data_IF_429018393298
#
_entry.id   IF_429018393298
#
_cell.length_a   1.000
_cell.length_b   1.000
_cell.length_c   1.000
_cell.angle_alpha   90.00
_cell.angle_beta   90.00
_cell.angle_gamma   90.00
#
_symmetry.space_group_name_H-M   'P 1'
#
loop_
_entity.id
_entity.type
_entity.pdbx_description
1 polymer ?
#
# COMPACT_ATOMS: atom_id res chain seq x y z
N UNK A 1 -18.21 15.40 -7.05
CA UNK A 1 -17.21 14.78 -6.15
C UNK A 1 -16.26 15.39 -5.91
N UNK A 2 -15.73 15.72 -4.69
CA UNK A 2 -14.15 16.06 -4.39
C UNK A 2 -13.22 15.01 -4.59
N UNK A 3 -12.51 14.67 -5.72
CA UNK A 3 -11.76 13.86 -6.45
C UNK A 3 -10.31 14.55 -6.39
N UNK A 4 -9.33 14.23 -5.39
CA UNK A 4 -7.67 14.51 -5.47
C UNK A 4 -7.37 13.89 -6.59
N UNK A 5 -6.41 14.49 -7.67
CA UNK A 5 -5.27 13.51 -8.28
C UNK A 5 -4.40 13.76 -8.11
N UNK A 6 -3.43 12.94 -7.53
CA UNK A 6 -1.74 13.40 -7.29
C UNK A 6 -0.71 12.21 -8.06
N UNK A 7 0.49 13.04 -8.29
CA UNK A 7 0.87 12.25 -9.35
C UNK A 7 2.25 11.11 -8.48
N UNK A 8 2.21 10.41 -8.87
CA UNK A 8 3.58 8.93 -7.91
C UNK A 8 4.87 9.11 -8.95
N UNK A 9 5.36 8.77 -7.71
CA UNK A 9 6.95 8.46 -8.34
C UNK A 9 7.23 6.46 -8.67
N UNK A 10 7.42 6.74 -9.91
CA UNK A 10 7.40 4.95 -10.14
C UNK A 10 7.76 4.15 -9.26
N UNK A 11 7.25 3.04 -8.89
CA UNK A 11 7.69 2.00 -7.73
C UNK A 11 8.91 1.25 -8.50
N UNK A 12 9.93 1.47 -7.24
CA UNK A 12 11.09 0.52 -7.41
C UNK A 12 10.97 -1.18 -6.88
N UNK A 13 11.34 -2.09 -7.58
CA UNK A 13 11.43 -3.75 -7.08
C UNK A 13 13.15 -3.17 -6.16
N UNK A 14 13.25 -3.66 -5.10
CA UNK A 14 14.04 -3.56 -4.01
C UNK A 14 15.16 -4.86 -4.06
N UNK A 15 14.04 -6.07 -4.04
CA UNK A 15 14.35 -6.84 -4.20
C UNK A 15 13.78 -8.30 -5.45
N UNK A 16 14.19 -9.05 -5.85
CA UNK A 16 13.50 -10.37 -6.40
C UNK A 16 12.14 -11.49 -5.55
N UNK A 17 11.90 -11.69 -5.87
CA UNK A 17 10.63 -12.82 -4.66
C UNK A 17 11.51 -12.96 -3.83
N UNK A 18 10.79 -12.68 -2.39
CA UNK A 18 11.37 -13.26 -1.17
C UNK A 18 10.36 -14.24 -0.60
N UNK A 19 10.55 -15.30 -0.10
CA UNK A 19 10.02 -16.04 0.95
C UNK A 19 10.61 -15.88 2.48
N UNK A 20 9.32 -15.53 3.39
CA UNK A 20 9.53 -15.74 4.78
C UNK A 20 8.33 -16.63 5.20
N UNK A 21 8.97 -17.65 5.67
CA UNK A 21 7.80 -18.42 6.73
C UNK A 21 6.57 -19.12 5.73
N UNK A 22 6.97 -19.47 4.28
CA UNK A 22 6.18 -19.82 3.35
C UNK A 22 5.57 -18.49 2.46
N UNK A 23 5.45 -17.61 3.08
CA UNK A 23 4.73 -16.41 2.46
C UNK A 23 5.69 -15.55 1.35
N UNK A 24 5.53 -15.65 -0.16
CA UNK A 24 6.15 -15.10 -0.96
C UNK A 24 5.39 -13.77 -1.35
N UNK A 25 6.53 -12.73 -1.85
CA UNK A 25 6.50 -11.40 -1.66
C UNK A 25 7.59 -11.03 -2.37
N UNK A 26 7.10 -9.19 -2.90
CA UNK A 26 8.33 -8.77 -2.93
C UNK A 26 8.39 -6.85 -2.13
N UNK A 27 9.76 -6.55 -1.52
CA UNK A 27 10.30 -5.71 -1.95
C UNK A 27 9.80 -4.76 -2.54
N UNK A 28 8.92 -3.22 -2.51
CA UNK A 28 8.57 -2.83 -3.11
C UNK A 28 8.88 -1.20 -2.75
N UNK A 29 9.81 -0.13 -3.50
CA UNK A 29 10.12 0.90 -2.64
C UNK A 29 8.51 1.89 -3.45
N UNK A 30 7.82 2.68 -2.97
CA UNK A 30 7.17 3.68 -3.14
C UNK A 30 6.67 4.74 -2.52
N UNK A 31 7.50 5.37 -2.31
CA UNK A 31 7.58 6.71 -1.56
C UNK A 31 8.09 6.20 0.12
N UNK A 32 7.48 5.13 0.45
CA UNK A 32 7.57 3.94 1.43
C UNK A 32 8.17 2.70 1.06
N UNK A 33 9.17 1.72 2.25
CA UNK A 33 9.17 0.22 2.16
C UNK A 33 8.01 -0.48 2.32
N UNK A 34 7.67 -0.83 1.08
CA UNK A 34 6.41 -1.99 0.44
C UNK A 34 7.14 -3.81 0.50
N UNK A 35 6.42 -4.28 1.40
CA UNK A 35 6.33 -5.75 1.25
C UNK A 35 4.72 -6.52 0.81
N UNK A 36 5.11 -6.43 -0.59
CA UNK A 36 4.39 -6.63 -1.49
C UNK A 36 3.46 -8.13 -1.63
N UNK A 37 2.57 -8.58 -1.14
CA UNK A 37 2.10 -10.03 -1.35
C UNK A 37 0.82 -10.45 -2.24
N UNK A 38 0.90 -10.93 -3.00
CA UNK A 38 -0.42 -11.59 -4.17
C UNK A 38 -0.86 -12.74 -2.88
N UNK A 39 -2.02 -12.67 -2.37
CA UNK A 39 -2.39 -13.17 -1.08
C UNK A 39 -3.94 -14.32 -2.22
N UNK A 40 -3.80 -15.43 -2.94
CA UNK A 40 -4.37 -16.50 -3.22
C UNK A 40 -5.41 -16.92 -2.83
N UNK A 41 -5.59 -16.88 -1.29
CA UNK A 41 -6.63 -17.82 -0.36
C UNK A 41 -7.85 -16.45 0.18
N UNK A 42 -8.93 -17.20 1.12
CA UNK A 42 -9.85 -16.53 0.73
C UNK A 42 -9.13 -15.52 2.30
N UNK A 43 -9.81 -14.60 2.69
CA UNK A 43 -8.97 -13.54 3.41
C UNK A 43 -9.11 -13.89 4.91
N UNK A 44 -8.39 -14.25 5.58
CA UNK A 44 -8.50 -14.79 7.10
C UNK A 44 -8.83 -13.64 7.91
N UNK A 45 -9.17 -14.04 9.13
CA UNK A 45 -9.58 -12.93 9.81
C UNK A 45 -8.07 -11.65 10.21
N UNK A 46 -8.65 -10.67 10.51
CA UNK A 46 -8.06 -9.61 10.59
C UNK A 46 -6.88 -10.09 11.69
N UNK A 47 -7.34 -10.45 12.58
CA UNK A 47 -6.18 -11.09 13.84
C UNK A 47 -4.91 -12.14 12.88
N UNK A 48 -5.48 -12.60 12.15
CA UNK A 48 -4.55 -13.99 11.61
C UNK A 48 -3.40 -12.86 10.69
N UNK A 49 -4.19 -12.08 10.05
CA UNK A 49 -3.25 -11.19 8.91
C UNK A 49 -2.44 -10.57 9.61
N UNK A 50 -2.65 -10.00 10.87
CA UNK A 50 -1.84 -9.14 11.44
C UNK A 50 -0.58 -9.94 12.02
N UNK A 51 -0.90 -10.92 12.80
CA UNK A 51 0.42 -12.67 12.93
C UNK A 51 0.61 -12.81 12.29
N UNK A 52 0.91 -12.76 10.74
CA UNK A 52 1.36 -13.05 9.42
C UNK A 52 2.34 -11.58 9.42
N UNK A 53 1.56 -10.63 9.06
CA UNK A 53 2.49 -8.95 8.68
C UNK A 53 3.16 -8.76 9.93
N UNK A 54 3.05 -8.88 11.29
CA UNK A 54 4.01 -8.58 12.29
C UNK A 54 5.36 -9.05 12.31
N UNK A 55 5.21 -10.93 11.68
CA UNK A 55 6.23 -11.69 11.49
C UNK A 55 7.17 -11.00 10.11
N UNK A 56 7.08 -10.69 9.12
CA UNK A 56 7.16 -9.87 7.89
C UNK A 56 8.10 -9.06 8.21
N UNK A 57 7.12 -7.71 9.17
CA UNK A 57 7.30 -6.38 9.40
C UNK A 57 8.99 -6.44 9.86
N UNK A 58 8.96 -7.72 10.96
CA UNK A 58 9.90 -7.15 11.91
C UNK A 58 10.98 -8.42 11.46
N UNK A 59 11.12 -9.07 10.45
CA UNK A 59 11.82 -9.97 9.64
C UNK A 59 13.41 -9.04 9.98
N UNK A 60 14.39 -9.79 9.41
CA UNK A 60 15.47 -9.72 10.04
C UNK A 60 16.52 -9.14 8.24
N UNK A 61 15.80 -9.45 7.44
CA UNK A 61 15.71 -8.93 6.01
C UNK A 61 15.76 -7.66 6.05
N UNK A 62 14.59 -7.08 6.47
CA UNK A 62 14.25 -5.22 6.91
C UNK A 62 14.98 -4.62 8.12
N UNK A 63 16.23 -4.63 7.94
CA UNK A 63 16.97 -3.84 8.90
C UNK A 63 15.90 -2.52 9.81
N UNK A 64 15.02 -1.75 9.47
CA UNK A 64 14.10 -0.68 10.11
C UNK A 64 12.57 -1.43 9.88
N UNK A 65 12.72 -2.34 8.94
CA UNK A 65 11.31 -3.00 9.03
C UNK A 65 10.59 -2.37 7.96
N UNK A 66 9.23 -2.76 7.42
CA UNK A 66 8.40 -2.47 5.89
C UNK A 66 6.61 -2.59 6.50
N UNK A 67 6.58 -1.92 5.68
CA UNK A 67 5.16 -2.02 5.58
C UNK A 67 4.35 -3.49 4.79
N UNK A 68 3.60 -4.20 5.51
CA UNK A 68 3.28 -5.00 4.96
C UNK A 68 1.83 -5.10 3.87
N UNK A 69 1.71 -5.09 2.55
CA UNK A 69 0.87 -4.92 2.10
C UNK A 69 0.33 -6.39 1.17
N UNK A 70 -0.97 -7.05 1.70
CA UNK A 70 -1.56 -8.10 1.13
C UNK A 70 -2.80 -7.46 0.11
N UNK A 71 -2.76 -7.90 -1.37
CA UNK A 71 -3.66 -7.78 -2.38
C UNK A 71 -4.32 -9.13 -2.80
N UNK A 72 -5.59 -8.98 -3.37
CA UNK A 72 -5.89 -9.97 -4.42
C UNK A 72 -6.69 -9.00 -5.40
N UNK A 73 -6.86 -10.19 -6.48
CA UNK A 73 -7.12 -9.69 -7.95
C UNK A 73 -8.29 -9.85 -7.80
N UNK A 74 -9.54 -8.75 -8.20
CA UNK A 74 -10.90 -9.08 -7.98
C UNK A 74 -11.34 -9.11 -9.34
N UNK A 75 -11.42 -9.74 -10.50
CA UNK A 75 -11.07 -9.21 -11.79
C UNK A 75 -10.29 -8.35 -12.44
N UNK A 76 -10.88 -7.32 -12.68
CA UNK A 76 -9.71 -5.70 -13.44
C UNK A 76 -9.66 -5.29 -12.33
N UNK A 77 -9.84 -5.15 -10.83
CA UNK A 77 -9.45 -4.88 -9.84
C UNK A 77 -8.88 -5.35 -8.45
N UNK A 78 -8.54 -4.52 -7.83
CA UNK A 78 -7.81 -5.35 -6.33
C UNK A 78 -8.27 -4.90 -5.19
N UNK A 79 -8.37 -5.83 -4.35
CA UNK A 79 -8.83 -5.55 -3.11
C UNK A 79 -6.76 -5.27 -2.29
N UNK A 80 -7.09 -4.42 -1.23
CA UNK A 80 -5.76 -4.15 -0.84
C UNK A 80 -6.15 -3.90 0.80
N UNK A 81 -5.28 -4.87 1.76
CA UNK A 81 -5.23 -4.90 3.18
C UNK A 81 -3.32 -4.49 3.62
N UNK A 82 -3.38 -2.97 4.65
CA UNK A 82 -2.13 -2.70 4.56
C UNK A 82 -2.26 -2.66 6.13
N UNK A 83 -0.48 -3.39 6.94
CA UNK A 83 -0.23 -3.28 8.11
C UNK A 83 0.81 -2.43 7.91
N UNK A 84 0.67 -1.62 8.63
CA UNK A 84 1.43 -0.39 8.85
C UNK A 84 2.55 0.24 9.24
N UNK A 85 3.91 -0.04 9.14
CA UNK A 85 5.07 0.68 10.15
C UNK A 85 4.68 1.64 11.22
N UNK A 86 5.18 2.00 11.92
CA UNK A 86 4.77 3.21 13.12
C UNK A 86 3.95 3.49 13.38
N UNK A 87 2.57 2.47 13.06
CA UNK A 87 1.34 2.24 13.34
C UNK A 87 0.97 0.78 13.80
N UNK A 88 1.96 0.14 14.03
CA UNK A 88 1.64 -1.22 14.11
C UNK A 88 0.34 -2.28 14.21
N UNK A 89 -0.39 -1.78 13.07
CA UNK A 89 -1.97 -2.54 13.56
C UNK A 89 -2.24 -2.28 11.86
N UNK A 90 -3.36 -3.41 11.45
CA UNK A 90 -4.32 -2.87 10.00
C UNK A 90 -4.86 -2.04 10.00
N UNK A 91 -3.99 -0.99 8.64
CA UNK A 91 -4.59 0.33 8.67
C UNK A 91 -6.01 0.18 8.07
N UNK A 92 -6.79 1.02 7.73
CA UNK A 92 -7.84 1.24 6.47
C UNK A 92 -7.67 1.68 5.08
N UNK A 93 -6.76 2.34 5.30
CA UNK A 93 -6.36 3.00 3.92
C UNK A 93 -4.94 3.36 3.80
N UNK A 94 -3.85 2.59 3.07
CA UNK A 94 -2.72 3.52 2.70
C UNK A 94 -2.30 3.51 1.21
N UNK A 95 -1.86 4.92 0.73
CA UNK A 95 -2.28 4.97 -0.71
C UNK A 95 -1.07 4.60 -1.04
N UNK A 96 0.40 4.92 -0.77
CA UNK A 96 1.37 4.39 -1.32
C UNK A 96 1.57 2.70 -1.37
N UNK A 97 1.03 2.10 -0.27
CA UNK A 97 0.64 0.32 -0.23
C UNK A 97 -0.24 0.20 -1.33
N UNK A 98 -1.17 0.82 -1.04
CA UNK A 98 -2.08 0.43 -2.20
C UNK A 98 -1.48 0.55 -3.75
N UNK A 99 -0.95 1.36 -4.45
CA UNK A 99 -0.19 2.03 -5.32
C UNK A 99 0.73 0.77 -5.44
N UNK A 100 1.80 0.11 -4.86
CA UNK A 100 2.53 -0.62 -4.95
C UNK A 100 2.17 -1.72 -5.15
N UNK A 101 1.00 -2.50 -4.48
CA UNK A 101 0.12 -3.58 -5.09
C UNK A 101 -0.11 -3.42 -6.51
N UNK A 102 -0.80 -2.53 -7.25
CA UNK A 102 -1.43 -1.71 -8.18
C UNK A 102 -0.54 -2.04 -9.12
N UNK A 103 0.32 -1.30 -8.96
CA UNK A 103 1.97 -1.52 -9.96
C UNK A 103 2.65 -2.97 -9.82
N UNK A 104 2.47 -3.47 -9.29
CA UNK A 104 3.15 -4.92 -9.10
C UNK A 104 2.02 -5.70 -9.83
N UNK A 105 0.76 -5.72 -9.62
CA UNK A 105 -0.43 -6.25 -10.38
C UNK A 105 -0.31 -6.32 -11.75
N UNK A 106 0.36 -4.89 -12.07
CA UNK A 106 -0.01 -4.68 -13.79
C UNK A 106 1.36 -5.02 -14.35
N UNK A 107 2.09 -4.45 -13.96
CA UNK A 107 3.38 -5.34 -14.12
C UNK A 107 3.77 -6.47 -14.59
N UNK A 108 3.48 -7.38 -13.35
CA UNK A 108 3.73 -8.76 -13.14
C UNK A 108 2.57 -9.45 -14.06
N UNK A 109 1.44 -9.20 -14.22
CA UNK A 109 0.81 -9.63 -15.04
C UNK A 109 0.90 -9.34 -17.34
N UNK A 110 1.62 -8.12 -16.92
CA UNK A 110 1.76 -7.90 -18.35
C UNK A 110 1.10 -6.63 -18.90
N UNK A 111 -0.15 -6.69 -17.99
CA UNK A 111 -1.52 -5.90 -18.18
C UNK A 111 -0.85 -4.26 -18.68
N UNK A 112 -0.13 -4.07 -20.15
CA UNK A 112 -0.19 -2.80 -20.39
C UNK A 112 -0.92 -1.48 -20.52
N UNK A 113 -0.46 -0.87 -19.54
CA UNK A 113 -1.72 0.55 -19.41
C UNK A 113 -3.04 0.57 -19.14
N UNK A 114 -3.37 -0.12 -17.54
CA UNK A 114 -4.13 -0.60 -17.07
C UNK A 114 -4.56 0.62 -16.12
N UNK A 115 -6.21 1.14 -16.21
CA UNK A 115 -6.58 1.96 -15.33
C UNK A 115 -7.11 0.57 -14.12
N UNK A 116 -6.73 0.62 -13.11
CA UNK A 116 -7.20 -0.01 -11.65
C UNK A 116 -7.80 0.64 -10.37
N UNK A 117 -8.99 0.02 -9.95
CA UNK A 117 -9.47 0.42 -9.05
C UNK A 117 -8.89 -0.56 -7.91
N UNK A 118 -8.68 0.25 -6.81
CA UNK A 118 -8.27 -0.60 -5.69
C UNK A 118 -9.26 -0.39 -4.21
N UNK A 119 -9.72 -1.58 -4.13
CA UNK A 119 -10.36 -1.38 -2.66
C UNK A 119 -9.53 -1.49 -1.49
N UNK A 120 -10.28 -1.18 -0.59
CA UNK A 120 -9.62 -1.01 0.68
C UNK A 120 -10.82 -0.69 1.62
N UNK A 121 -10.76 -0.87 3.30
CA UNK A 121 -11.52 -0.77 4.18
C UNK A 121 -12.00 0.41 4.00
N UNK A 122 -11.89 1.51 3.73
CA UNK A 122 -12.79 3.16 3.65
C UNK A 122 -13.41 3.23 2.46
N UNK A 123 -13.09 2.85 1.26
CA UNK A 123 -13.41 3.09 -0.07
C UNK A 123 -12.21 2.61 -1.18
N UNK A 124 -12.78 2.93 -2.43
CA UNK A 124 -12.25 2.78 -3.29
C UNK A 124 -11.40 4.18 -3.44
N UNK A 125 -10.32 3.80 -4.10
CA UNK A 125 -9.22 4.28 -5.31
C UNK A 125 -8.82 3.88 -6.33
N UNK A 126 -8.64 4.90 -7.20
CA UNK A 126 -8.36 4.77 -8.57
C UNK A 126 -6.65 4.95 -9.22
N UNK A 127 -5.81 3.73 -9.40
CA UNK A 127 -4.75 3.96 -10.36
C UNK A 127 -4.65 4.01 -11.68
N UNK A 128 -4.12 5.32 -12.17
CA UNK A 128 -3.41 5.10 -13.69
C UNK A 128 -2.07 4.87 -13.58
N UNK A 129 -1.68 3.74 -14.72
CA UNK A 129 -0.49 3.10 -14.69
C UNK A 129 0.21 3.00 -16.17
N UNK A 130 0.96 4.05 -16.78
CA UNK A 130 0.92 3.77 -18.05
C UNK A 130 2.59 3.53 -17.71
N UNK A 131 3.06 2.14 -17.99
CA UNK A 131 4.24 2.04 -18.41
C UNK A 131 5.15 2.62 -19.57
N UNK A 132 4.22 2.53 -20.24
CA UNK A 132 4.88 2.63 -22.01
C UNK A 132 5.39 4.55 -21.77
N UNK A 133 4.55 5.35 -21.30
CA UNK A 133 5.13 6.82 -21.21
C UNK A 133 5.89 7.20 -19.35
N UNK A 134 5.92 6.04 -18.48
CA UNK A 134 5.92 7.01 -16.99
C UNK A 134 5.20 7.55 -16.88
N UNK A 135 4.02 7.07 -16.94
CA UNK A 135 2.68 8.40 -15.99
C UNK A 135 2.03 7.28 -15.12
N UNK A 136 2.26 7.76 -13.81
CA UNK A 136 1.71 6.96 -12.97
C UNK A 136 0.97 8.38 -11.98
N UNK A 137 -0.46 7.57 -11.52
CA UNK A 137 -1.27 8.35 -11.01
C UNK A 137 -2.34 8.32 -9.51
N UNK A 138 -2.56 8.36 -8.76
CA UNK A 138 -3.58 8.09 -7.82
C UNK A 138 -4.59 8.85 -7.42
N UNK A 139 -5.46 8.42 -7.58
CA UNK A 139 -6.85 9.29 -7.67
C UNK A 139 -7.56 8.67 -6.55
N UNK A 140 -8.58 9.08 -5.58
CA UNK A 140 -9.32 9.38 -4.54
C UNK A 140 -10.31 10.45 -4.05
N UNK A 141 -11.46 10.37 -3.36
CA UNK A 141 -12.34 11.31 -2.79
C UNK A 141 -11.06 11.85 -1.46
N UNK A 142 -11.60 13.18 -1.36
CA UNK A 142 -11.38 13.83 -0.12
C UNK A 142 -12.41 14.99 0.22
N UNK A 143 -12.49 14.55 1.76
CA UNK A 143 -13.27 15.96 2.31
C UNK A 143 -12.27 16.49 3.37
N UNK A 144 -12.50 17.35 3.50
CA UNK A 144 -12.88 18.69 4.98
C UNK A 144 -13.59 18.17 6.26
N UNK A 145 -13.35 17.31 7.29
CA UNK A 145 -14.52 17.22 7.95
C UNK A 145 -14.66 18.46 9.35
N UNK A 146 -13.43 19.17 9.05
CA UNK A 146 -13.55 19.70 9.92
C UNK A 146 -12.30 21.07 10.18
N UNK A 147 -12.25 22.50 10.57
CA UNK A 147 -11.14 23.28 10.49
C UNK A 147 -11.01 24.57 12.00
N UNK A 148 -9.71 24.32 12.57
CA UNK A 148 -9.53 24.87 13.80
C UNK A 148 -8.07 25.27 13.77
N UNK A 149 -8.06 26.36 14.63
CA UNK A 149 -7.01 27.33 15.23
C UNK A 149 -5.97 26.62 16.09
N UNK A 150 -5.18 26.14 16.32
CA UNK A 150 -4.36 25.62 16.97
C UNK A 150 -3.29 26.63 17.75
N UNK A 151 -2.95 27.10 18.83
CA UNK A 151 -2.15 27.23 20.13
C UNK A 151 -0.84 26.88 20.41
N UNK A 152 -0.27 27.21 20.47
CA UNK A 152 1.30 26.32 20.94
C UNK A 152 1.78 27.20 21.84
N UNK A 153 1.39 27.21 23.09
CA UNK A 153 2.79 27.43 23.81
C UNK A 153 3.62 27.05 23.86
N UNK A 154 5.16 27.73 23.63
CA UNK A 154 6.89 26.97 23.73
C UNK A 154 7.03 26.95 25.16
N UNK A 155 6.68 25.39 25.93
CA UNK A 155 7.66 25.15 27.22
C UNK A 155 9.06 25.81 27.35
N UNK A 156 9.13 26.61 28.48
CA UNK A 156 10.40 26.50 28.80
C UNK A 156 11.10 25.72 29.19
N UNK A 157 12.39 25.51 28.75
CA UNK A 157 13.51 24.84 28.87
C UNK A 157 13.79 24.14 30.13
N UNK A 158 13.29 23.11 30.59
CA UNK A 158 13.66 22.05 31.15
C UNK A 158 15.61 22.26 31.61
#
# INVERSE_FOLDING_TARGET
QNNVRVSMNPPEYRSKEIEIDGIRGFYIFAGAKHFVINYKHEWPSNSRLEKIAKKIRYNKIFKNGINVNFYKNNDNNIDVITYEKGIEKIMPSCASGSFACAYHHIFHNNLKNKDIYITNVVGELFAYIDLIKSEFFMSGPAEIEYEKELKFELGKKL
#
